data_IF_155266408872
#
_entry.id   IF_155266408872
#
_cell.length_a   1.000
_cell.length_b   1.000
_cell.length_c   1.000
_cell.angle_alpha   90.00
_cell.angle_beta   90.00
_cell.angle_gamma   90.00
#
_symmetry.space_group_name_H-M   'P 1'
#
loop_
_entity.id
_entity.type
_entity.pdbx_description
1 polymer ?
#
# COMPACT_ATOMS: atom_id res chain seq x y z
N UNK A 1 9.45 -7.20 0.18
CA UNK A 1 8.00 -8.01 -0.18
C UNK A 1 7.31 -7.84 -1.98
N UNK A 2 6.81 -8.89 -2.25
CA UNK A 2 6.70 -8.60 -3.84
C UNK A 2 5.04 -8.08 -3.86
N UNK A 3 5.42 -7.14 -4.78
CA UNK A 3 4.02 -6.29 -5.11
C UNK A 3 3.46 -6.46 -6.52
N UNK A 4 2.77 -7.58 -6.94
CA UNK A 4 2.42 -8.43 -7.75
C UNK A 4 1.18 -6.84 -8.71
N UNK A 5 0.56 -6.59 -8.26
CA UNK A 5 -0.58 -5.46 -8.89
C UNK A 5 0.16 -3.68 -9.10
N UNK A 6 1.29 -3.75 -9.89
CA UNK A 6 1.94 -2.80 -10.33
C UNK A 6 1.25 -2.32 -11.08
N UNK A 7 0.62 -2.79 -11.77
CA UNK A 7 -0.47 -2.39 -13.29
C UNK A 7 -1.33 -1.11 -12.80
N UNK A 8 -2.54 -1.72 -11.75
CA UNK A 8 -3.16 -0.65 -10.91
C UNK A 8 -3.05 0.38 -10.49
N UNK A 9 -1.90 0.47 -10.18
CA UNK A 9 -1.26 2.18 -9.54
C UNK A 9 -0.67 3.24 -10.42
N UNK A 10 -0.06 2.00 -11.59
CA UNK A 10 0.17 3.14 -12.73
C UNK A 10 -1.40 3.59 -13.93
N UNK A 11 -2.44 2.73 -14.29
CA UNK A 11 -3.71 2.85 -14.41
C UNK A 11 -4.18 3.86 -13.55
N UNK A 12 -4.05 3.87 -12.09
CA UNK A 12 -4.80 4.94 -10.84
C UNK A 12 -4.29 6.08 -11.06
N UNK A 13 -2.60 6.38 -11.51
CA UNK A 13 -2.25 7.57 -11.42
C UNK A 13 -2.27 8.08 -12.70
N UNK A 14 -2.46 7.86 -13.95
CA UNK A 14 -2.84 8.12 -15.53
C UNK A 14 -4.13 8.78 -15.27
N UNK A 15 -4.62 8.53 -14.78
CA UNK A 15 -6.15 9.18 -14.53
C UNK A 15 -6.39 10.36 -13.27
N UNK A 16 -5.43 9.95 -12.24
CA UNK A 16 -5.45 10.90 -11.01
C UNK A 16 -3.67 11.26 -10.92
N UNK A 17 -3.43 12.49 -11.82
CA UNK A 17 -2.23 12.69 -11.48
C UNK A 17 -1.38 12.99 -10.40
N UNK A 18 -2.14 13.89 -9.38
CA UNK A 18 -1.92 14.45 -8.53
C UNK A 18 -1.62 13.17 -6.88
N UNK A 19 -1.70 11.87 -7.34
CA UNK A 19 -1.62 10.76 -6.46
C UNK A 19 -0.20 9.95 -7.06
N UNK A 20 0.42 10.28 -8.04
CA UNK A 20 1.70 9.32 -9.02
C UNK A 20 3.10 8.97 -7.83
N UNK A 21 3.37 10.27 -7.65
CA UNK A 21 4.73 10.67 -6.58
C UNK A 21 4.19 9.59 -5.61
N UNK A 22 2.88 9.93 -4.77
CA UNK A 22 2.79 8.82 -3.74
C UNK A 22 2.64 7.68 -3.70
N UNK A 23 1.86 7.44 -4.84
CA UNK A 23 1.75 5.58 -5.16
C UNK A 23 2.85 5.63 -5.50
N UNK A 24 4.10 5.72 -5.88
CA UNK A 24 5.23 5.50 -6.68
C UNK A 24 6.07 5.12 -5.09
N UNK A 25 6.06 6.23 -4.22
CA UNK A 25 7.15 6.00 -2.85
C UNK A 25 6.30 4.74 -2.00
N UNK A 26 4.99 4.65 -1.88
CA UNK A 26 4.28 3.32 -1.71
C UNK A 26 4.52 1.92 -2.22
N UNK A 27 4.88 2.30 -3.68
CA UNK A 27 4.86 1.03 -4.33
C UNK A 27 7.14 0.28 -3.63
N UNK A 28 7.36 1.46 -3.47
CA UNK A 28 9.01 1.50 -3.21
C UNK A 28 9.07 0.84 -1.86
N UNK A 29 8.75 1.71 -0.82
CA UNK A 29 8.82 1.59 0.43
C UNK A 29 7.83 0.09 0.78
N UNK A 30 6.97 -0.72 0.05
CA UNK A 30 6.26 -2.07 -0.06
C UNK A 30 7.10 -3.08 -0.71
N UNK A 31 7.87 -2.76 -1.93
CA UNK A 31 9.05 -3.58 -1.98
C UNK A 31 10.14 -3.81 -1.63
N UNK A 32 10.51 -2.73 -0.80
CA UNK A 32 11.69 -3.07 0.12
C UNK A 32 11.40 -3.32 1.86
N UNK A 33 10.51 -3.84 2.11
CA UNK A 33 9.51 -3.48 3.51
C UNK A 33 9.69 -5.27 3.73
N UNK A 34 9.50 -5.84 4.88
CA UNK A 34 9.61 -7.50 5.11
C UNK A 34 8.44 -7.59 6.10
N UNK A 35 7.43 -6.98 6.21
CA UNK A 35 6.13 -7.19 7.15
C UNK A 35 5.78 -8.34 7.49
N UNK A 36 5.65 -8.94 8.70
CA UNK A 36 5.78 -10.46 8.79
C UNK A 36 4.25 -10.46 9.12
N UNK A 37 3.16 -9.45 9.70
CA UNK A 37 2.18 -9.07 9.66
C UNK A 37 1.35 -7.69 9.83
N UNK A 38 0.36 -7.85 10.09
CA UNK A 38 -0.06 -6.44 9.84
C UNK A 38 0.32 -5.40 11.33
N UNK A 39 0.68 -5.59 12.03
CA UNK A 39 0.97 -4.72 13.49
C UNK A 39 2.67 -3.87 13.14
N UNK A 40 3.20 -4.81 12.16
CA UNK A 40 4.44 -4.06 11.57
C UNK A 40 3.94 -3.28 11.03
N UNK A 41 3.21 -3.40 9.85
CA UNK A 41 2.50 -2.29 8.88
C UNK A 41 2.10 -1.39 9.67
N UNK A 42 0.91 -1.45 10.51
CA UNK A 42 0.50 -0.11 11.69
C UNK A 42 1.61 0.34 12.33
N UNK A 43 2.86 -0.09 12.49
CA UNK A 43 3.80 0.82 13.47
C UNK A 43 4.46 1.38 12.29
N UNK A 44 4.84 1.44 10.94
CA UNK A 44 5.25 2.04 9.88
C UNK A 44 4.14 2.95 9.28
N UNK A 45 3.18 3.12 9.03
CA UNK A 45 1.75 3.32 8.66
C UNK A 45 0.94 3.65 9.81
N UNK A 46 1.08 4.68 10.42
CA UNK A 46 0.28 4.60 12.00
C UNK A 46 -1.37 4.66 11.31
N UNK A 47 -1.38 5.98 10.14
CA UNK A 47 -2.78 6.08 9.88
C UNK A 47 -3.26 4.92 8.95
N UNK A 48 -2.66 3.81 9.06
CA UNK A 48 -3.16 2.62 7.85
C UNK A 48 -4.43 2.01 8.56
N UNK A 49 -5.67 1.65 7.80
CA UNK A 49 -6.67 0.95 8.55
C UNK A 49 -6.71 -0.52 8.58
N UNK A 50 -6.49 -1.52 9.29
CA UNK A 50 -6.43 -2.68 9.25
C UNK A 50 -7.81 -3.36 9.26
N UNK A 51 -7.78 -4.16 8.41
CA UNK A 51 -9.00 -4.99 7.77
C UNK A 51 -9.24 -6.24 8.17
N UNK A 52 -10.24 -7.44 8.39
CA UNK A 52 -10.15 -8.96 8.58
C UNK A 52 -9.50 -9.62 7.11
N UNK A 53 -9.16 -10.39 7.12
CA UNK A 53 -8.64 -11.05 5.42
C UNK A 53 -7.10 -10.41 4.82
N UNK A 54 -6.56 -10.22 6.07
CA UNK A 54 -4.87 -9.41 5.87
C UNK A 54 -5.00 -8.69 4.77
N UNK A 55 -6.25 -7.57 4.76
CA UNK A 55 -6.19 -6.60 4.13
C UNK A 55 -5.59 -5.23 4.84
N UNK A 56 -5.35 -4.21 4.26
CA UNK A 56 -5.14 -2.86 4.85
C UNK A 56 -5.18 -1.55 4.07
N UNK A 57 -5.77 -0.40 4.21
CA UNK A 57 -6.04 0.73 4.32
C UNK A 57 -5.05 1.87 4.14
N UNK A 58 -4.58 2.21 3.09
CA UNK A 58 -2.96 3.40 2.83
C UNK A 58 -4.36 4.61 2.65
N UNK A 59 -3.71 5.57 3.55
CA UNK A 59 -3.43 6.82 3.00
C UNK A 59 -2.96 7.83 1.63
N UNK A 60 -3.59 7.53 1.04
CA UNK A 60 -2.76 8.29 -0.09
C UNK A 60 -2.60 9.84 -0.38
N UNK A 61 -1.89 10.61 -0.49
CA UNK A 61 -2.13 12.38 -0.92
C UNK A 61 -2.87 12.80 0.63
N UNK A 62 -2.42 12.83 1.83
CA UNK A 62 -2.90 13.43 2.30
C UNK A 62 -4.20 13.16 3.06
N UNK A 63 -4.66 11.97 3.00
CA UNK A 63 -6.22 11.20 3.05
C UNK A 63 -7.22 11.60 2.04
N UNK A 64 -6.82 12.20 0.58
CA UNK A 64 -7.27 12.29 -0.51
C UNK A 64 -7.90 10.65 -0.89
N UNK A 65 -7.03 9.64 -0.97
CA UNK A 65 -6.99 8.66 -1.82
C UNK A 65 -6.92 7.14 -0.85
N UNK A 66 -7.30 5.92 -0.66
CA UNK A 66 -7.49 4.69 -0.21
C UNK A 66 -6.60 4.23 -0.95
N UNK A 67 -5.71 3.42 -1.02
CA UNK A 67 -5.27 2.00 -1.57
C UNK A 67 -5.39 0.69 -0.82
N UNK A 68 -6.20 0.43 -1.29
CA UNK A 68 -6.49 -1.09 -0.47
C UNK A 68 -6.05 -2.25 -1.27
N UNK A 69 -5.21 -2.66 -0.54
CA UNK A 69 -4.38 -3.80 -0.59
C UNK A 69 -4.82 -5.18 0.48
N UNK A 70 -4.63 -6.56 -0.37
CA UNK A 70 -4.47 -7.41 0.48
C UNK A 70 -2.97 -8.08 0.58
N UNK A 71 -2.82 -8.67 1.71
CA UNK A 71 -1.14 -9.21 1.80
C UNK A 71 -1.56 -10.43 2.34
N UNK A 72 0.00 -11.28 1.41
CA UNK A 72 0.22 -12.65 2.18
C UNK A 72 1.45 -12.59 2.73
N UNK A 73 1.36 -12.43 4.30
CA UNK A 73 2.38 -12.29 4.69
C UNK A 73 3.25 -14.13 4.95
N UNK A 74 3.03 -15.25 4.34
CA UNK A 74 3.28 -16.19 4.63
C UNK A 74 3.90 -17.01 3.21
N UNK A 75 4.41 -16.09 2.29
CA UNK A 75 4.52 -15.87 0.41
C UNK A 75 5.59 -14.46 0.53
N UNK A 76 6.38 -14.37 1.31
CA UNK A 76 7.42 -12.90 0.64
C UNK A 76 8.14 -12.92 -0.15
#
# INVERSE_FOLDING_TARGET
>A
MRVIAKKVLREFWTKHSGCEQQLKSWYREAEKSEWKNTNEIKKEYPTASILGDNRVVFNIKGNNYRLIVKINFYYQ
#
